data_IF_698997055703
#
_entry.id   IF_698997055703
#
_cell.length_a   1.000
_cell.length_b   1.000
_cell.length_c   1.000
_cell.angle_alpha   90.00
_cell.angle_beta   90.00
_cell.angle_gamma   90.00
#
_symmetry.space_group_name_H-M   'P 1'
#
loop_
_entity.id
_entity.type
_entity.pdbx_description
1 polymer ?
#
# COMPACT_ATOMS: atom_id res chain seq x y z
N UNK A 1 -17.42 33.36 2.60
CA UNK A 1 -18.10 31.99 1.76
C UNK A 1 -16.78 30.79 2.66
N UNK A 2 -17.16 29.97 3.36
CA UNK A 2 -16.44 28.44 3.99
C UNK A 2 -16.98 27.63 2.82
N UNK A 3 -15.60 27.35 2.59
CA UNK A 3 -15.18 26.37 1.18
C UNK A 3 -15.25 24.49 2.18
N UNK A 4 -16.30 23.96 2.32
CA UNK A 4 -16.37 22.72 2.95
C UNK A 4 -15.71 22.02 1.97
N UNK A 5 -14.10 21.29 2.00
CA UNK A 5 -13.32 20.18 1.59
C UNK A 5 -14.46 18.93 1.68
N UNK A 6 -14.99 18.05 0.61
CA UNK A 6 -15.73 17.07 0.74
C UNK A 6 -14.55 15.95 -0.29
N UNK A 7 -14.57 14.75 1.18
CA UNK A 7 -13.81 13.68 0.41
C UNK A 7 -15.01 12.48 -0.16
N UNK A 8 -14.75 12.13 -1.32
CA UNK A 8 -15.33 10.72 -1.41
C UNK A 8 -14.39 9.50 -2.24
N UNK A 9 -14.55 8.17 -1.12
CA UNK A 9 -13.86 7.15 -2.07
C UNK A 9 -14.68 6.82 -3.22
N UNK A 10 -14.55 6.35 -4.27
CA UNK A 10 -14.95 5.91 -5.36
C UNK A 10 -14.31 5.07 -5.95
N UNK A 11 -14.93 4.47 -6.91
CA UNK A 11 -14.30 2.85 -7.86
C UNK A 11 -14.64 1.89 -6.98
N UNK A 12 -15.57 1.40 -6.36
CA UNK A 12 -15.69 0.13 -5.98
C UNK A 12 -15.80 -1.24 -6.63
N UNK A 13 -15.35 -1.31 -7.87
CA UNK A 13 -15.25 -2.49 -8.94
C UNK A 13 -14.52 -3.21 -8.20
N UNK A 14 -13.52 -3.61 -7.48
CA UNK A 14 -13.18 -3.84 -6.85
C UNK A 14 -12.87 -4.54 -5.82
N UNK A 15 -13.77 -3.94 -5.05
CA UNK A 15 -13.97 -4.47 -3.53
C UNK A 15 -14.94 -5.89 -3.28
N UNK A 16 -14.21 -6.51 -2.45
CA UNK A 16 -15.18 -7.50 -2.46
C UNK A 16 -15.56 -8.06 -0.57
N UNK A 17 -16.60 -8.44 -0.36
CA UNK A 17 -16.81 -8.87 1.14
C UNK A 17 -15.97 -9.82 1.62
N UNK A 18 -15.32 -9.12 2.87
CA UNK A 18 -14.44 -10.40 3.76
C UNK A 18 -14.50 -11.56 4.61
N UNK A 19 -14.65 -12.50 4.07
CA UNK A 19 -15.01 -14.09 4.77
C UNK A 19 -13.33 -14.54 5.29
N UNK A 20 -13.72 -14.79 6.59
CA UNK A 20 -12.56 -15.35 7.17
C UNK A 20 -11.80 -16.85 6.52
N UNK A 21 -10.75 -17.09 6.28
CA UNK A 21 -10.07 -18.07 5.62
C UNK A 21 -10.52 -18.24 4.14
N UNK A 22 -10.79 -17.35 3.22
CA UNK A 22 -10.97 -17.63 2.14
C UNK A 22 -10.25 -17.04 1.24
N UNK A 23 -9.51 -18.21 0.30
CA UNK A 23 -8.39 -17.46 -1.09
C UNK A 23 -8.81 -15.99 -1.30
N UNK A 24 -8.32 -14.82 -1.87
CA UNK A 24 -8.40 -14.20 -2.74
C UNK A 24 -7.64 -13.96 -3.95
N UNK A 25 -8.06 -13.02 -5.20
CA UNK A 25 -7.20 -13.15 -6.09
C UNK A 25 -6.20 -12.50 -5.97
N UNK A 26 -4.99 -12.66 -5.83
CA UNK A 26 -3.38 -11.67 -5.46
C UNK A 26 -3.73 -11.05 -6.73
N UNK A 27 -4.30 -11.09 -7.69
CA UNK A 27 -4.44 -10.15 -9.10
C UNK A 27 -4.45 -8.88 -8.91
N UNK A 28 -5.09 -8.28 -7.53
CA UNK A 28 -6.22 -6.83 -7.51
C UNK A 28 -5.22 -5.81 -7.54
N UNK A 29 -5.44 -4.92 -7.48
CA UNK A 29 -4.92 -3.66 -7.09
C UNK A 29 -3.61 -3.29 -8.30
N UNK A 30 -3.06 -1.50 -8.14
CA UNK A 30 -2.23 -1.43 -8.82
C UNK A 30 -0.85 -1.31 -8.55
N UNK A 31 0.52 -1.91 -8.79
CA UNK A 31 1.56 -2.63 -8.74
C UNK A 31 2.25 -1.88 -7.48
N UNK A 32 2.28 -0.44 -7.59
CA UNK A 32 2.35 0.58 -6.87
C UNK A 32 2.16 0.89 -5.23
N UNK A 33 0.57 0.13 -5.24
CA UNK A 33 0.12 0.39 -3.82
C UNK A 33 -0.28 -1.06 -3.40
N UNK A 34 0.54 -2.10 -4.31
CA UNK A 34 0.06 -3.69 -3.25
C UNK A 34 0.89 -3.73 -2.11
N UNK A 35 -0.15 -4.11 -1.11
CA UNK A 35 0.51 -4.67 -0.01
C UNK A 35 1.79 -5.88 0.10
N UNK A 36 2.99 -5.78 0.58
CA UNK A 36 4.25 -6.74 0.63
C UNK A 36 3.38 -8.35 0.56
N UNK A 37 2.41 -8.67 1.23
CA UNK A 37 1.17 -9.71 1.06
C UNK A 37 1.05 -10.14 0.01
N UNK A 38 0.28 -9.03 -1.30
CA UNK A 38 -0.20 -9.78 -2.22
C UNK A 38 1.07 -10.10 -3.25
N UNK A 39 2.77 -9.45 -2.73
CA UNK A 39 3.93 -10.14 -3.56
C UNK A 39 4.66 -10.94 -3.65
N UNK A 40 4.54 -11.58 -2.26
CA UNK A 40 4.90 -12.74 -1.32
C UNK A 40 3.83 -13.79 -2.12
N UNK A 41 2.50 -13.17 -2.39
CA UNK A 41 1.40 -14.38 -2.82
C UNK A 41 0.77 -14.91 -1.17
N UNK A 42 1.00 -14.41 -0.93
CA UNK A 42 0.09 -14.65 0.56
C UNK A 42 -1.40 -14.10 0.25
N UNK A 43 -2.75 -15.68 0.55
CA UNK A 43 -3.55 -15.08 0.27
C UNK A 43 -4.70 -14.91 0.86
N UNK A 44 -4.26 -15.34 2.48
CA UNK A 44 -4.35 -15.02 3.75
C UNK A 44 -4.96 -13.63 3.89
N UNK A 45 -4.60 -12.72 2.98
CA UNK A 45 -5.01 -10.98 3.43
C UNK A 45 -6.22 -10.78 3.88
N UNK A 46 -6.17 -9.63 4.84
CA UNK A 46 -7.17 -8.76 5.66
C UNK A 46 -7.07 -7.50 4.97
N UNK A 47 -8.15 -6.66 5.85
CA UNK A 47 -8.39 -5.51 6.10
C UNK A 47 -7.32 -4.48 5.94
N UNK A 48 -6.06 -5.02 6.62
CA UNK A 48 -4.58 -4.32 6.48
C UNK A 48 -4.39 -3.65 5.41
N UNK A 49 -4.93 -4.51 4.16
CA UNK A 49 -4.09 -4.20 3.05
C UNK A 49 -4.75 -3.00 2.77
N UNK A 50 -5.38 -2.32 2.80
CA UNK A 50 -5.99 -1.14 2.61
C UNK A 50 -4.93 -0.27 3.19
N UNK A 51 -4.92 -0.28 4.65
CA UNK A 51 -4.06 0.54 5.40
C UNK A 51 -2.53 0.43 4.68
N UNK A 52 -1.93 -0.42 4.04
CA UNK A 52 -0.70 -0.20 3.56
C UNK A 52 -0.58 0.65 2.28
N UNK A 53 -2.00 0.45 1.79
CA UNK A 53 -2.34 1.68 0.42
C UNK A 53 -2.06 2.99 1.08
N UNK A 54 -3.12 3.11 1.70
CA UNK A 54 -3.33 4.42 2.58
C UNK A 54 -1.83 4.91 3.14
N UNK A 55 -1.53 3.98 3.90
CA UNK A 55 0.63 4.46 4.07
C UNK A 55 1.51 5.28 3.06
N UNK A 56 1.16 4.30 2.11
CA UNK A 56 2.02 4.60 0.28
C UNK A 56 1.51 6.15 -0.16
N UNK A 57 0.45 6.09 0.12
CA UNK A 57 -0.56 7.64 -0.14
C UNK A 57 -0.25 8.74 0.28
N UNK A 58 0.08 8.53 1.64
CA UNK A 58 0.35 9.57 2.60
C UNK A 58 1.71 9.76 2.48
N UNK A 59 2.69 8.56 2.54
CA UNK A 59 4.15 8.91 2.03
C UNK A 59 4.48 9.64 1.13
N UNK A 60 3.77 9.29 -0.34
CA UNK A 60 4.07 10.14 -1.42
C UNK A 60 3.51 11.41 -1.15
N UNK A 61 2.53 12.13 -0.79
CA UNK A 61 1.63 13.31 -0.11
C UNK A 61 3.48 13.89 0.79
N UNK A 62 3.56 13.37 1.73
CA UNK A 62 4.59 14.33 2.98
C UNK A 62 6.11 14.50 2.09
N UNK A 63 6.19 13.45 1.39
CA UNK A 63 7.41 13.58 0.87
C UNK A 63 7.02 14.18 -0.33
N UNK A 64 6.59 14.24 -1.41
CA UNK A 64 6.40 14.99 -2.48
C UNK A 64 7.19 14.26 -3.52
N UNK A 65 6.94 12.79 -3.32
CA UNK A 65 7.38 12.19 -4.18
C UNK A 65 5.77 10.54 -5.06
N UNK A 66 5.76 10.53 -6.64
CA UNK A 66 4.88 10.05 -6.71
C UNK A 66 5.55 9.22 -7.98
N UNK A 67 5.26 7.55 -7.69
CA UNK A 67 4.93 6.79 -6.61
C UNK A 67 6.16 6.55 -5.38
N UNK A 68 5.66 6.97 -4.29
CA UNK A 68 6.66 6.42 -3.08
C UNK A 68 7.86 5.06 -3.16
N UNK A 69 6.65 4.23 -3.42
CA UNK A 69 7.98 3.07 -4.01
C UNK A 69 7.71 2.95 -5.59
N UNK A 70 8.80 2.29 -6.06
CA UNK A 70 8.82 2.85 -7.75
C UNK A 70 9.65 1.57 -8.26
N UNK A 71 8.87 0.46 -8.12
CA UNK A 71 9.79 -1.06 -8.42
C UNK A 71 9.38 -1.33 -9.82
N UNK A 72 10.16 -1.70 -10.39
CA UNK A 72 10.20 -2.17 -11.87
C UNK A 72 9.61 -3.21 -12.33
N UNK A 73 9.65 -4.52 -11.49
CA UNK A 73 8.51 -5.42 -11.49
C UNK A 73 8.40 -5.56 -10.04
N UNK A 74 7.25 -6.47 -9.69
CA UNK A 74 7.00 -7.05 -8.40
C UNK A 74 7.76 -7.55 -7.19
N UNK A 75 8.84 -7.82 -7.42
CA UNK A 75 10.03 -8.30 -6.66
C UNK A 75 10.75 -7.12 -6.33
N UNK A 76 11.14 -6.53 -7.21
CA UNK A 76 11.61 -5.08 -7.04
C UNK A 76 11.00 -4.16 -5.78
N UNK A 77 9.87 -4.04 -6.21
CA UNK A 77 8.55 -3.68 -5.46
C UNK A 77 8.70 -3.81 -4.12
N UNK A 78 9.03 -5.21 -3.65
CA UNK A 78 9.00 -5.45 -2.57
C UNK A 78 10.65 -5.15 -1.95
N UNK A 79 11.60 -5.31 -2.72
CA UNK A 79 13.21 -5.21 -2.21
C UNK A 79 13.26 -3.73 -1.74
N UNK A 80 12.20 -2.80 -2.14
CA UNK A 80 12.03 -1.33 -2.25
C UNK A 80 11.74 -0.74 -0.77
N UNK A 81 10.33 -2.04 -1.19
CA UNK A 81 9.96 -1.49 0.22
C UNK A 81 10.72 -1.36 1.57
N UNK A 82 10.96 -2.98 1.40
CA UNK A 82 11.92 -3.49 2.69
C UNK A 82 13.06 -2.71 2.76
N UNK A 83 13.74 -1.43 1.76
CA UNK A 83 14.70 -1.24 1.94
C UNK A 83 14.71 0.25 2.21
N UNK A 84 13.28 0.67 1.97
CA UNK A 84 13.05 1.82 2.50
C UNK A 84 12.54 1.69 4.10
N UNK A 85 12.16 0.90 4.42
CA UNK A 85 11.38 0.71 5.98
C UNK A 85 12.82 0.55 6.73
N UNK A 86 13.60 -0.09 6.22
CA UNK A 86 15.03 -0.53 6.40
C UNK A 86 15.71 0.51 7.27
N UNK A 87 15.96 1.98 6.12
CA UNK A 87 16.75 2.93 6.33
C UNK A 87 15.64 4.00 7.28
N UNK A 88 14.46 4.15 7.26
CA UNK A 88 13.83 4.67 8.13
C UNK A 88 13.46 4.09 9.73
N UNK A 89 13.56 2.79 9.91
CA UNK A 89 13.64 2.00 11.39
C UNK A 89 15.66 2.57 11.62
N UNK A 90 16.53 2.42 10.84
CA UNK A 90 17.86 3.24 11.04
C UNK A 90 18.38 4.07 11.52
N UNK A 91 17.43 5.63 10.40
CA UNK A 91 17.40 6.61 11.27
C UNK A 91 16.57 6.76 13.03
N UNK A 92 15.88 6.23 12.82
CA UNK A 92 14.85 6.11 14.29
C UNK A 92 16.34 5.64 15.54
N UNK A 93 16.85 5.02 15.09
CA UNK A 93 17.92 4.29 16.14
C UNK A 93 19.09 5.56 16.89
N UNK A 94 19.46 6.37 15.85
CA UNK A 94 20.60 7.14 15.93
C UNK A 94 19.80 8.31 16.85
N UNK A 95 18.48 8.71 17.58
CA UNK A 95 18.21 9.65 18.61
C UNK A 95 17.77 8.90 20.02
#
# INVERSE_FOLDING_TARGET
>A
MRFYFQLRLIDWGLAEFYHARQEYNVRVASRYFKGPELLVDYQCYDYSLDMWSLGCMLASMIFRKEPFFHGHDNYDQVCIQILIFLRLTAVGSFS
#
